data_IF_686526806178
#
_entry.id   IF_686526806178
#
_cell.length_a   1.000
_cell.length_b   1.000
_cell.length_c   1.000
_cell.angle_alpha   90.00
_cell.angle_beta   90.00
_cell.angle_gamma   90.00
#
_symmetry.space_group_name_H-M   'P 1'
#
loop_
_entity.id
_entity.type
_entity.pdbx_description
1 polymer ?
#
# COMPACT_ATOMS: atom_id res chain seq x y z
N UNK A 1 11.46 -2.25 46.76
CA UNK A 1 10.81 -2.25 46.95
C UNK A 1 9.28 -3.29 46.24
N UNK A 2 9.44 -3.77 46.50
CA UNK A 2 8.61 -4.71 45.53
C UNK A 2 6.94 -4.89 46.76
N UNK A 3 5.94 -5.11 45.57
CA UNK A 3 4.68 -5.03 45.81
C UNK A 3 3.77 -4.05 45.62
N UNK A 4 3.29 -4.64 43.98
CA UNK A 4 2.01 -4.23 43.32
C UNK A 4 0.88 -5.03 43.64
N UNK A 5 -0.22 -4.29 44.41
CA UNK A 5 -1.77 -4.75 45.36
C UNK A 5 -2.86 -4.53 43.97
N UNK A 6 -3.18 -5.91 43.59
CA UNK A 6 -4.36 -5.75 42.51
C UNK A 6 -5.38 -5.82 43.63
N UNK A 7 -6.48 -4.76 43.33
CA UNK A 7 -7.69 -5.04 43.65
C UNK A 7 -8.78 -5.62 42.74
N UNK A 8 -8.96 -6.63 43.31
CA UNK A 8 -10.31 -8.44 42.73
C UNK A 8 -11.69 -7.05 42.73
N UNK A 9 -12.60 -7.08 42.16
CA UNK A 9 -14.10 -6.56 41.61
C UNK A 9 -14.07 -6.75 40.15
N UNK A 10 -15.31 -7.22 40.27
CA UNK A 10 -16.50 -7.92 40.76
C UNK A 10 -17.44 -8.26 39.29
N UNK A 11 -18.00 -9.30 39.96
CA UNK A 11 -19.22 -10.05 39.38
C UNK A 11 -20.48 -9.21 38.83
N UNK A 12 -20.44 -9.66 37.12
CA UNK A 12 -21.66 -8.99 37.11
C UNK A 12 -22.09 -9.37 35.12
N UNK A 13 -23.01 -9.77 35.60
CA UNK A 13 -23.70 -10.78 34.67
C UNK A 13 -24.03 -10.75 32.92
N UNK A 14 -23.83 -11.46 32.57
CA UNK A 14 -24.51 -11.06 30.80
C UNK A 14 -25.21 -12.47 30.31
N UNK A 15 -26.76 -12.29 30.45
CA UNK A 15 -27.69 -13.48 29.97
C UNK A 15 -28.27 -13.27 28.85
N UNK A 16 -27.87 -13.51 28.07
CA UNK A 16 -27.64 -13.09 26.45
C UNK A 16 -27.47 -14.04 25.62
N UNK A 17 -26.89 -15.47 25.72
CA UNK A 17 -27.28 -16.37 24.82
C UNK A 17 -27.83 -17.19 24.16
N UNK A 18 -28.94 -17.07 23.45
CA UNK A 18 -29.67 -17.80 22.70
C UNK A 18 -29.75 -18.02 21.50
N UNK A 19 -28.54 -18.82 21.36
CA UNK A 19 -28.39 -19.52 19.68
C UNK A 19 -29.58 -20.25 19.43
N UNK A 20 -30.08 -20.32 18.09
CA UNK A 20 -31.25 -21.04 17.39
C UNK A 20 -32.33 -20.93 16.88
N UNK A 21 -32.43 -19.75 15.30
CA UNK A 21 -32.86 -21.00 14.27
C UNK A 21 -33.24 -19.89 13.13
N UNK A 22 -32.88 -20.58 12.01
CA UNK A 22 -32.76 -19.88 10.69
C UNK A 22 -34.16 -20.37 9.97
N UNK A 23 -35.00 -19.99 9.16
CA UNK A 23 -35.67 -20.66 7.79
C UNK A 23 -35.07 -19.82 6.67
N UNK A 24 -34.48 -20.96 5.89
CA UNK A 24 -34.17 -20.72 4.67
C UNK A 24 -35.14 -20.02 3.65
N UNK A 25 -34.89 -18.73 2.93
CA UNK A 25 -35.27 -18.37 1.62
C UNK A 25 -33.82 -18.76 0.78
N UNK A 26 -33.97 -19.78 0.08
CA UNK A 26 -33.26 -19.46 -1.64
C UNK A 26 -34.12 -19.02 -2.86
N UNK A 27 -33.11 -17.95 -2.94
CA UNK A 27 -33.63 -17.37 -4.72
C UNK A 27 -32.68 -17.80 -5.34
N UNK A 28 -33.53 -18.57 -6.52
CA UNK A 28 -32.48 -19.27 -7.68
C UNK A 28 -32.61 -17.90 -8.69
N UNK A 29 -31.18 -17.82 -9.17
CA UNK A 29 -31.10 -16.70 -10.34
C UNK A 29 -30.90 -15.06 -10.74
N UNK A 30 -29.83 -14.75 -10.13
CA UNK A 30 -29.13 -14.02 -11.09
C UNK A 30 -27.88 -13.45 -10.35
N UNK A 31 -26.80 -13.96 -11.40
CA UNK A 31 -25.32 -13.44 -11.10
C UNK A 31 -25.20 -12.19 -11.09
N UNK A 32 -24.55 -12.13 -9.73
CA UNK A 32 -23.58 -10.61 -9.40
C UNK A 32 -22.46 -11.42 -9.04
N UNK A 33 -21.97 -10.94 -10.60
CA UNK A 33 -20.26 -10.75 -10.18
C UNK A 33 -19.74 -9.77 -10.04
N UNK A 34 -19.62 -9.41 -8.16
CA UNK A 34 -18.36 -8.78 -7.76
C UNK A 34 -17.35 -8.41 -8.72
N UNK A 35 -17.35 -7.15 -9.35
CA UNK A 35 -16.59 -6.65 -10.39
C UNK A 35 -16.05 -5.76 -8.88
N UNK A 36 -14.35 -6.53 -9.08
CA UNK A 36 -12.94 -5.19 -8.37
C UNK A 36 -13.28 -4.21 -9.82
N UNK A 37 -13.83 -3.40 -9.16
CA UNK A 37 -13.65 -1.96 -10.41
C UNK A 37 -12.22 -1.41 -10.21
N UNK A 38 -11.35 -1.97 -9.83
CA UNK A 38 -9.77 -1.49 -9.98
C UNK A 38 -10.30 -0.23 -9.02
N UNK A 39 -10.75 0.05 -8.06
CA UNK A 39 -10.88 1.29 -7.47
C UNK A 39 -9.44 0.83 -6.14
N UNK A 40 -8.11 0.51 -6.41
CA UNK A 40 -7.02 0.74 -6.01
C UNK A 40 -7.71 2.15 -4.55
N UNK A 41 -7.75 1.75 -3.48
CA UNK A 41 -7.90 3.24 -2.71
C UNK A 41 -7.17 4.37 -2.45
N UNK A 42 -7.23 5.36 -3.05
CA UNK A 42 -7.23 6.12 -3.55
C UNK A 42 -6.39 6.97 -2.21
N UNK A 43 -4.98 7.08 -1.99
CA UNK A 43 -3.71 6.88 -1.29
C UNK A 43 -4.31 7.90 -0.22
N UNK A 44 -3.87 8.20 0.89
CA UNK A 44 -4.06 9.47 1.48
C UNK A 44 -3.23 10.40 0.88
N UNK A 45 -3.26 11.36 0.11
CA UNK A 45 -2.22 12.11 -0.51
C UNK A 45 -2.70 13.52 0.55
N UNK A 46 -3.51 13.81 1.56
CA UNK A 46 -3.08 14.71 2.48
C UNK A 46 -1.61 14.64 2.74
N UNK A 47 -0.59 13.51 2.92
CA UNK A 47 0.73 13.38 3.57
C UNK A 47 1.30 13.98 2.27
N UNK A 48 0.98 13.67 1.09
CA UNK A 48 2.11 14.71 -0.45
C UNK A 48 1.99 15.99 -0.85
N UNK A 49 3.00 16.87 0.02
CA UNK A 49 3.15 18.04 -0.05
C UNK A 49 3.00 18.40 -1.31
N UNK A 50 1.48 18.87 -2.61
CA UNK A 50 1.44 19.19 -3.76
C UNK A 50 0.49 18.74 -4.09
N UNK A 51 0.33 18.50 -5.95
CA UNK A 51 -0.82 18.34 -6.13
C UNK A 51 0.16 17.16 -7.53
N UNK A 52 -0.30 15.99 -7.62
CA UNK A 52 -0.06 15.17 -8.43
C UNK A 52 -0.10 15.99 -10.22
N UNK A 53 0.76 15.72 -10.84
CA UNK A 53 0.89 15.96 -12.48
C UNK A 53 1.26 17.68 -12.53
N UNK A 54 1.28 18.10 -11.80
CA UNK A 54 2.04 19.78 -11.48
C UNK A 54 2.92 19.33 -10.62
N UNK A 55 3.19 19.12 -9.13
CA UNK A 55 4.34 19.15 -8.11
C UNK A 55 5.28 17.92 -8.32
N UNK A 56 4.59 16.54 -8.37
CA UNK A 56 5.02 15.58 -8.54
C UNK A 56 4.81 14.66 -10.22
N UNK A 57 5.54 14.03 -10.68
CA UNK A 57 5.19 13.20 -12.08
C UNK A 57 4.24 12.18 -11.45
N UNK A 58 3.36 11.68 -12.75
CA UNK A 58 2.11 10.65 -12.74
C UNK A 58 2.84 9.63 -13.61
N UNK A 59 3.55 9.24 -13.50
CA UNK A 59 3.98 8.01 -14.26
C UNK A 59 3.26 7.11 -14.18
N UNK A 60 2.83 5.69 -15.29
CA UNK A 60 2.24 4.78 -15.32
C UNK A 60 3.21 3.91 -15.60
N UNK A 61 4.26 4.03 -16.18
CA UNK A 61 5.10 3.40 -16.71
C UNK A 61 6.40 3.50 -16.63
N UNK A 62 7.91 2.74 -16.15
CA UNK A 62 8.96 3.67 -16.04
C UNK A 62 9.26 4.29 -17.63
N UNK A 63 9.41 5.24 -17.56
CA UNK A 63 10.28 5.37 -19.00
C UNK A 63 11.62 5.39 -19.51
N UNK A 64 11.71 5.19 -20.38
CA UNK A 64 13.02 5.48 -20.10
C UNK A 64 14.04 6.39 -20.42
N UNK A 65 15.09 6.21 -19.16
CA UNK A 65 15.86 7.98 -19.01
C UNK A 65 17.07 7.42 -19.45
N UNK A 66 18.35 8.16 -19.32
CA UNK A 66 19.82 7.87 -19.29
C UNK A 66 20.22 7.30 -18.32
N UNK A 67 19.93 6.69 -17.32
CA UNK A 67 19.84 5.73 -16.32
C UNK A 67 20.35 4.74 -16.33
N UNK A 68 21.81 4.45 -16.43
CA UNK A 68 22.32 3.32 -16.70
C UNK A 68 23.40 2.93 -15.49
N UNK A 69 23.11 1.21 -15.15
CA UNK A 69 23.94 0.84 -14.11
C UNK A 69 25.29 0.55 -13.97
N UNK A 70 25.85 0.84 -15.44
CA UNK A 70 27.14 0.41 -16.01
C UNK A 70 27.94 2.12 -15.69
N UNK A 71 27.17 2.77 -15.11
CA UNK A 71 27.90 4.57 -15.04
C UNK A 71 27.74 4.28 -13.36
N UNK A 72 27.27 3.67 -12.42
CA UNK A 72 27.17 3.01 -11.18
C UNK A 72 28.31 2.87 -10.53
N UNK A 73 29.22 3.32 -9.53
CA UNK A 73 30.50 2.70 -9.09
C UNK A 73 30.11 1.42 -7.91
N UNK A 74 28.79 1.31 -7.22
CA UNK A 74 28.05 0.72 -6.60
C UNK A 74 27.31 -0.53 -6.92
N UNK A 75 27.38 -1.57 -6.69
CA UNK A 75 25.34 -2.34 -6.69
C UNK A 75 24.75 -1.27 -5.63
N UNK A 76 23.24 -1.38 -6.10
CA UNK A 76 22.64 -0.78 -5.07
C UNK A 76 21.12 -0.09 -5.84
N UNK A 77 20.50 0.81 -4.87
CA UNK A 77 19.19 1.48 -5.19
C UNK A 77 19.49 3.10 -5.78
N UNK A 78 18.88 3.58 -6.99
CA UNK A 78 19.06 4.37 -7.47
C UNK A 78 18.17 5.26 -8.19
N UNK A 79 17.90 6.30 -7.07
CA UNK A 79 16.94 7.22 -7.67
C UNK A 79 16.94 7.87 -9.22
N UNK A 80 16.32 7.69 -9.83
CA UNK A 80 16.18 8.25 -11.08
C UNK A 80 15.87 9.82 -11.57
N UNK A 81 16.59 10.70 -10.96
CA UNK A 81 16.83 12.34 -11.10
C UNK A 81 15.57 12.89 -12.17
N UNK A 82 15.78 12.12 -13.47
CA UNK A 82 15.16 12.65 -14.75
C UNK A 82 13.46 12.40 -14.67
N UNK A 83 12.71 11.22 -13.52
CA UNK A 83 11.78 10.99 -13.42
C UNK A 83 11.05 11.72 -11.82
N UNK A 84 12.43 13.17 -11.14
CA UNK A 84 12.06 13.66 -10.54
C UNK A 84 12.01 12.29 -8.97
N UNK A 85 12.68 11.61 -9.18
CA UNK A 85 12.48 10.49 -8.09
C UNK A 85 11.63 9.61 -7.99
N UNK A 86 10.29 9.65 -8.99
CA UNK A 86 9.23 9.00 -9.16
C UNK A 86 9.55 7.34 -9.34
N UNK A 87 10.75 6.77 -10.42
CA UNK A 87 11.37 6.01 -10.70
C UNK A 87 12.68 5.57 -10.00
N UNK A 88 13.13 4.15 -9.67
CA UNK A 88 14.29 4.32 -9.05
C UNK A 88 14.68 2.55 -9.53
N UNK A 89 16.01 2.88 -9.73
CA UNK A 89 16.70 1.90 -10.29
C UNK A 89 17.28 0.42 -10.00
N UNK A 90 17.42 -0.73 -9.47
CA UNK A 90 18.20 -1.32 -8.59
C UNK A 90 19.53 -2.21 -9.63
N UNK A 91 20.21 -1.93 -8.84
CA UNK A 91 21.68 -2.58 -9.75
C UNK A 91 22.64 -3.45 -9.43
N UNK A 92 22.33 -5.47 -9.57
CA UNK A 92 22.60 -6.20 -9.15
C UNK A 92 22.88 -7.22 -9.79
N UNK A 93 24.19 -7.60 -9.78
CA UNK A 93 24.78 -8.93 -11.10
C UNK A 93 24.97 -8.23 -11.93
N UNK A 94 25.35 -7.30 -12.57
CA UNK A 94 25.24 -6.39 -13.89
C UNK A 94 23.75 -6.85 -14.33
N UNK A 95 22.61 -6.53 -13.37
CA UNK A 95 21.64 -6.63 -14.31
C UNK A 95 21.24 -5.31 -13.82
N UNK A 96 19.74 -4.78 -14.62
CA UNK A 96 18.81 -3.54 -14.06
C UNK A 96 17.78 -3.72 -13.28
N UNK A 97 16.99 -4.04 -12.47
CA UNK A 97 15.63 -3.68 -12.62
C UNK A 97 15.20 -2.31 -12.21
N UNK A 98 14.19 -2.01 -12.99
CA UNK A 98 13.45 -0.75 -12.64
C UNK A 98 11.84 -0.96 -11.94
N UNK A 99 12.06 -0.11 -11.36
CA UNK A 99 10.63 0.16 -10.24
C UNK A 99 9.79 1.79 -10.34
N UNK A 100 8.83 1.88 -10.24
CA UNK A 100 7.95 3.11 -10.41
C UNK A 100 7.34 3.04 -8.63
N UNK A 101 7.54 4.69 -7.98
CA UNK A 101 6.85 4.49 -6.85
C UNK A 101 4.95 5.09 -7.41
N UNK A 102 4.27 4.82 -6.29
CA UNK A 102 3.30 5.48 -6.73
C UNK A 102 2.72 6.50 -6.86
N UNK A 103 2.10 6.85 -7.40
CA UNK A 103 1.56 8.57 -8.00
C UNK A 103 1.65 9.39 -6.38
N UNK A 104 2.30 10.79 -6.40
CA UNK A 104 2.29 11.08 -5.36
C UNK A 104 3.42 11.02 -4.66
N UNK A 105 4.19 9.60 -4.71
CA UNK A 105 5.25 9.17 -4.14
C UNK A 105 6.71 9.20 -4.58
N UNK A 106 7.89 9.67 -3.88
CA UNK A 106 9.11 9.49 -4.56
C UNK A 106 10.23 8.80 -3.59
N UNK A 107 11.08 8.46 -4.07
CA UNK A 107 12.23 7.35 -3.08
C UNK A 107 13.21 8.51 -3.18
N UNK A 108 13.60 9.08 -1.68
CA UNK A 108 14.66 9.80 -1.24
C UNK A 108 15.82 9.42 -0.60
#
# INVERSE_FOLDING_TARGET
GSQGQFPTGGVGGFPGAQGGQRPGGFIPGASGGDGDDGSYDEGDYSAIPGEPGTDYPIFSEVPETSFRCDQQQFPGYYADVETRCQAFHICANNKTYDFLCPNGTVFH
#
